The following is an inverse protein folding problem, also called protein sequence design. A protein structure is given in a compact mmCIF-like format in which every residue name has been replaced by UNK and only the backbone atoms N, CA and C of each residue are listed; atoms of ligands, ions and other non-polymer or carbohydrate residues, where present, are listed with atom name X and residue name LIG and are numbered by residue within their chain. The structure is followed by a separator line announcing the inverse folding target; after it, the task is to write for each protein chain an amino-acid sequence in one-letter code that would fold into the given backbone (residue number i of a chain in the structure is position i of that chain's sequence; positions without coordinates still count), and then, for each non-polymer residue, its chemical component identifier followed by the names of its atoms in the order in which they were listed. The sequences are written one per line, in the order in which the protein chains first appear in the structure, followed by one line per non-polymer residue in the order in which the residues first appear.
data_IF_967299494103
#
_entry.id   IF_967299494103
#
_cell.length_a   1.000
_cell.length_b   1.000
_cell.length_c   1.000
_cell.angle_alpha   90.00
_cell.angle_beta   90.00
_cell.angle_gamma   90.00
#
_symmetry.space_group_name_H-M   'P 1'
#
loop_
_entity.id
_entity.type
_entity.pdbx_description
1 polymer ?
#
# COMPACT_ATOMS: atom_id res chain seq x y z
N UNK A 1 -10.76 -9.44 10.53
CA UNK A 1 -9.31 -9.90 10.26
C UNK A 1 -9.39 -11.50 10.45
N UNK A 2 -9.90 -12.12 11.27
CA UNK A 2 -9.44 -13.28 11.28
C UNK A 2 -9.43 -14.27 10.43
N UNK A 3 -10.61 -13.74 9.46
CA UNK A 3 -10.87 -14.55 7.97
C UNK A 3 -9.63 -14.04 6.91
N UNK A 4 -8.84 -13.38 6.63
CA UNK A 4 -7.89 -12.68 6.64
C UNK A 4 -6.46 -13.72 6.68
N UNK A 5 -6.61 -14.03 7.92
CA UNK A 5 -5.42 -14.88 8.59
C UNK A 5 -6.10 -16.10 8.11
N UNK A 6 -7.07 -16.77 8.11
CA UNK A 6 -7.64 -17.87 7.72
C UNK A 6 -7.46 -18.07 6.43
N UNK A 7 -7.43 -17.18 5.32
CA UNK A 7 -7.12 -17.35 4.20
C UNK A 7 -5.71 -17.27 4.00
N UNK A 8 -4.59 -16.78 4.81
CA UNK A 8 -2.91 -16.73 4.83
C UNK A 8 -2.73 -17.94 5.18
N UNK A 9 -3.20 -19.04 6.16
CA UNK A 9 -3.16 -20.14 6.93
C UNK A 9 -3.43 -21.14 5.61
N UNK A 10 -4.22 -20.96 5.12
CA UNK A 10 -4.76 -21.88 3.80
C UNK A 10 -3.41 -21.77 2.53
N UNK A 11 -3.34 -20.58 2.70
CA UNK A 11 -2.45 -20.11 1.36
C UNK A 11 -0.97 -21.05 1.97
N UNK A 12 -0.09 -20.89 3.31
CA UNK A 12 1.05 -20.90 3.48
C UNK A 12 0.96 -22.42 3.74
N UNK A 13 -0.28 -22.84 3.70
CA UNK A 13 -0.05 -24.86 3.74
C UNK A 13 -0.41 -25.27 2.05
N UNK A 14 -0.64 -24.84 1.44
CA UNK A 14 -1.42 -25.46 0.34
C UNK A 14 -0.16 -24.73 -0.69
N UNK A 15 0.34 -23.96 -0.69
CA UNK A 15 1.96 -23.37 -1.88
C UNK A 15 3.00 -23.03 -0.69
N UNK A 16 3.87 -23.83 0.05
CA UNK A 16 4.98 -23.25 1.12
C UNK A 16 5.87 -22.22 0.50
N UNK A 17 6.27 -22.92 -1.01
CA UNK A 17 7.54 -22.66 -1.73
C UNK A 17 6.92 -21.40 -2.48
N UNK A 18 5.53 -21.10 -2.75
CA UNK A 18 5.51 -19.74 -3.66
C UNK A 18 5.75 -18.21 -3.02
N UNK A 19 6.43 -17.68 -3.94
CA UNK A 19 6.75 -16.25 -3.98
C UNK A 19 5.10 -15.47 -3.51
N UNK A 20 5.25 -14.35 -2.37
CA UNK A 20 4.20 -14.23 -2.25
C UNK A 20 4.08 -12.61 -1.91
N UNK A 21 3.38 -11.68 -2.34
CA UNK A 21 3.17 -10.26 -1.75
C UNK A 21 1.48 -10.38 -1.54
N UNK A 22 1.81 -9.53 -0.31
CA UNK A 22 0.92 -8.77 0.75
C UNK A 22 0.49 -8.02 0.41
N UNK A 23 -0.15 -6.93 0.08
CA UNK A 23 -0.56 -5.72 -0.88
C UNK A 23 -1.37 -5.38 -0.05
N UNK A 24 -1.31 -3.99 0.76
CA UNK A 24 -2.42 -3.16 1.46
C UNK A 24 -2.68 -2.00 0.23
N UNK A 25 -4.05 -2.12 0.02
CA UNK A 25 -4.16 -0.32 -0.92
C UNK A 25 -4.83 0.25 0.20
N UNK A 26 -4.03 1.61 -0.24
CA UNK A 26 -4.81 2.72 0.71
C UNK A 26 -5.17 3.99 -0.13
N UNK A 27 -6.28 4.38 0.25
CA UNK A 27 -6.75 5.96 -0.34
C UNK A 27 -5.86 6.67 -0.14
N UNK A 28 -5.48 7.57 -0.80
CA UNK A 28 -4.36 8.34 -0.76
C UNK A 28 -5.13 9.90 0.53
N UNK A 29 -6.35 10.01 0.19
CA UNK A 29 -7.24 10.73 0.68
C UNK A 29 -7.65 10.84 2.36
N UNK A 30 -7.17 9.26 2.91
CA UNK A 30 -7.90 9.06 3.96
C UNK A 30 -6.63 9.44 5.17
N UNK A 31 -5.46 10.32 4.99
CA UNK A 31 -4.11 10.47 5.32
C UNK A 31 -4.24 9.78 6.68
N UNK A 32 -4.28 9.88 8.28
CA UNK A 32 -3.83 9.36 9.61
C UNK A 32 -4.88 8.27 9.12
N UNK A 33 -6.32 8.23 9.06
CA UNK A 33 -7.05 6.59 9.33
C UNK A 33 -6.00 5.53 8.04
N UNK A 34 -5.63 5.54 6.65
CA UNK A 34 -5.14 5.13 6.14
C UNK A 34 -3.70 4.19 7.38
N UNK A 35 -2.95 4.70 7.80
CA UNK A 35 -1.71 4.62 8.64
C UNK A 35 -2.33 3.40 9.67
N UNK A 36 -3.08 3.97 10.60
CA UNK A 36 -3.67 3.20 11.61
C UNK A 36 -4.47 1.99 11.13
N UNK A 37 -5.08 1.83 9.68
CA UNK A 37 -5.31 0.62 9.06
C UNK A 37 -4.30 -0.30 8.56
N UNK A 38 -3.09 0.79 8.09
CA UNK A 38 -1.66 -0.42 8.16
C UNK A 38 -1.15 -0.81 8.84
N UNK A 39 -1.60 -0.40 10.18
CA UNK A 39 -0.92 -1.45 11.48
C UNK A 39 -1.53 -2.82 11.60
N UNK A 40 -3.08 -2.32 11.44
CA UNK A 40 -3.58 -3.46 12.12
C UNK A 40 -3.90 -4.87 11.14
N UNK A 41 -3.82 -4.08 9.74
CA UNK A 41 -3.37 -5.16 8.63
C UNK A 41 -2.05 -6.22 9.23
N UNK A 42 -1.14 -5.16 8.95
CA UNK A 42 0.20 -5.91 9.25
C UNK A 42 0.25 -7.15 10.23
N UNK A 43 -0.05 -6.70 11.16
CA UNK A 43 -0.16 -7.27 12.63
C UNK A 43 -1.10 -8.65 12.04
N UNK A 44 -2.26 -8.42 11.28
CA UNK A 44 -2.58 -10.33 11.18
C UNK A 44 -2.44 -10.77 9.67
N UNK A 45 -2.27 -9.60 8.63
CA UNK A 45 -1.33 -11.01 7.03
C UNK A 45 -0.17 -10.66 6.65
N UNK A 46 0.45 -9.92 7.53
CA UNK A 46 2.24 -9.64 7.29
C UNK A 46 2.24 -9.11 5.93
N UNK A 47 2.16 -7.82 5.72
CA UNK A 47 2.09 -7.28 4.71
C UNK A 47 3.46 -6.81 4.03
N UNK A 48 3.95 -6.94 2.91
CA UNK A 48 4.94 -6.61 2.06
C UNK A 48 5.04 -5.54 1.30
N UNK A 49 4.31 -5.23 1.15
CA UNK A 49 3.76 -3.68 0.82
C UNK A 49 2.84 -2.90 0.39
N UNK A 50 2.52 -1.64 0.18
CA UNK A 50 1.74 -0.39 -0.05
C UNK A 50 1.15 -0.42 -1.05
N UNK A 51 0.11 -0.08 -2.04
CA UNK A 51 -0.39 0.16 -2.90
C UNK A 51 -1.35 1.55 -2.59
N UNK A 52 -1.20 2.92 -3.12
CA UNK A 52 -1.90 4.23 -3.24
C UNK A 52 -2.64 4.31 -4.14
N UNK A 53 -3.92 4.42 -3.94
CA UNK A 53 -4.48 5.42 -5.14
C UNK A 53 -5.49 6.41 -4.83
N UNK A 54 -6.06 7.10 -6.11
CA UNK A 54 -6.77 8.46 -6.03
C UNK A 54 -5.09 9.36 -5.55
N UNK A 55 -4.19 9.52 -6.62
CA UNK A 55 -3.13 10.68 -5.90
C UNK A 55 -3.66 11.72 -6.84
N UNK A 56 -4.04 11.61 -8.01
CA UNK A 56 -4.62 12.46 -8.82
C UNK A 56 -5.50 13.55 -8.60
N UNK A 57 -6.61 13.42 -7.37
CA UNK A 57 -7.24 13.87 -6.90
C UNK A 57 -6.46 14.90 -5.30
N UNK A 58 -5.33 14.90 -4.68
CA UNK A 58 -4.84 14.85 -3.46
C UNK A 58 -3.50 15.48 -3.42
N UNK A 59 -3.36 17.01 -2.47
CA UNK A 59 -2.73 17.57 -1.93
C UNK A 59 -2.10 16.72 -1.01
N UNK A 60 -2.39 15.55 -0.86
CA UNK A 60 -1.93 15.10 0.35
C UNK A 60 -1.20 13.72 0.32
N UNK A 61 0.06 13.88 -0.88
CA UNK A 61 0.71 12.50 -0.88
C UNK A 61 1.64 12.27 0.18
N UNK A 62 1.63 13.50 1.31
CA UNK A 62 2.50 13.62 2.58
C UNK A 62 1.97 11.90 3.27
N UNK A 63 0.91 11.21 2.74
CA UNK A 63 0.63 10.40 3.62
C UNK A 63 1.73 8.99 3.36
N UNK A 64 2.20 9.21 1.97
CA UNK A 64 3.22 8.65 1.28
C UNK A 64 4.47 8.13 2.36
N UNK A 65 4.55 9.44 3.10
CA UNK A 65 6.21 9.71 4.04
C UNK A 65 5.85 9.03 4.69
N UNK A 66 4.36 9.44 5.62
CA UNK A 66 4.46 8.93 7.52
C UNK A 66 4.21 7.14 6.82
N UNK A 67 3.34 6.65 5.77
CA UNK A 67 3.60 5.09 6.19
C UNK A 67 4.83 4.55 5.77
N UNK A 68 5.81 5.31 4.81
CA UNK A 68 6.70 4.76 4.96
C UNK A 68 7.94 5.11 5.82
N UNK A 69 7.54 6.03 7.05
CA UNK A 69 8.41 6.42 8.19
C UNK A 69 7.88 5.52 8.86
N UNK A 70 6.37 4.80 9.62
CA UNK A 70 6.27 4.76 10.49
C UNK A 70 6.20 3.04 10.14
N UNK A 71 5.72 2.54 8.95
CA UNK A 71 5.10 0.78 8.42
C UNK A 71 7.07 0.49 8.28
N UNK A 72 7.55 1.01 7.55
CA UNK A 72 8.89 0.42 7.13
C UNK A 72 8.45 -0.46 5.59
N UNK A 73 7.43 -0.73 5.52
CA UNK A 73 6.61 -0.89 4.06
C UNK A 73 6.68 -0.28 2.75
N UNK A 74 7.44 -1.06 1.82
CA UNK A 74 7.69 0.10 0.52
C UNK A 74 6.25 0.35 -0.12
N UNK A 75 6.10 1.73 -0.86
CA UNK A 75 5.13 2.10 -1.80
C UNK A 75 5.67 0.82 -2.90
N UNK A 76 5.05 0.39 -3.41
CA UNK A 76 5.35 -0.41 -4.77
C UNK A 76 4.24 -0.35 -5.73
N UNK A 77 3.12 0.57 -5.97
CA UNK A 77 2.06 0.92 -6.79
C UNK A 77 1.94 2.19 -6.44
N UNK A 78 1.14 3.10 -7.30
CA UNK A 78 0.47 4.45 -6.99
C UNK A 78 -0.65 4.20 -8.48
N UNK A 79 -1.79 4.67 -8.01
CA UNK A 79 -3.15 5.15 -8.89
C UNK A 79 -3.28 6.39 -9.16
N UNK A 80 -2.86 7.10 -10.29
CA UNK A 80 -2.87 8.35 -10.34
C UNK A 80 -4.23 8.82 -11.42
N UNK A 81 -5.21 8.12 -11.34
CA UNK A 81 -6.31 8.02 -12.36
C UNK A 81 -7.45 7.01 -11.80
N UNK A 82 -8.36 7.37 -12.82
CA UNK A 82 -9.03 6.35 -12.90
C UNK A 82 -9.40 5.19 -13.95
N UNK A 83 -8.40 4.88 -15.08
CA UNK A 83 -8.45 4.28 -16.07
C UNK A 83 -7.23 2.86 -15.71
N UNK A 84 -7.06 1.55 -16.26
CA UNK A 84 -6.43 0.69 -15.61
C UNK A 84 -5.35 1.11 -16.22
N UNK A 85 -4.60 2.00 -16.88
CA UNK A 85 -3.26 2.40 -17.29
C UNK A 85 -3.03 3.65 -16.47
N UNK A 86 -3.38 3.64 -15.54
CA UNK A 86 -3.39 4.92 -14.20
C UNK A 86 -2.57 3.94 -12.95
N UNK A 87 -2.49 2.86 -13.21
CA UNK A 87 -2.13 2.22 -11.81
C UNK A 87 -0.45 2.24 -12.35
N UNK A 88 0.64 2.74 -11.86
CA UNK A 88 1.80 2.86 -12.37
C UNK A 88 2.52 2.08 -11.04
N UNK A 89 3.69 1.83 -11.11
CA UNK A 89 5.41 1.12 -10.46
C UNK A 89 5.30 2.55 -9.67
N UNK A 90 5.80 2.52 -8.47
CA UNK A 90 5.48 3.89 -7.59
C UNK A 90 7.24 4.07 -7.80
N UNK A 91 7.61 5.29 -8.28
CA UNK A 91 9.09 6.07 -8.44
C UNK A 91 9.10 7.43 -7.13
N UNK A 92 10.18 6.72 -6.22
CA UNK A 92 10.30 8.08 -5.40
C UNK A 92 10.89 9.35 -6.11
N UNK A 93 11.55 9.24 -7.37
CA UNK A 93 12.24 10.53 -7.92
C UNK A 93 10.80 11.21 -8.88
N UNK A 94 9.92 10.63 -9.14
CA UNK A 94 8.80 11.40 -9.90
C UNK A 94 8.04 11.61 -9.04
N UNK A 95 7.76 11.07 -7.72
CA UNK A 95 7.02 11.01 -6.72
C UNK A 95 7.58 12.83 -5.50
N UNK A 96 8.71 12.81 -5.48
CA UNK A 96 9.33 13.68 -5.27
C UNK A 96 9.33 15.59 -6.39
N UNK A 97 9.57 15.39 -7.36
CA UNK A 97 9.60 15.81 -8.25
C UNK A 97 7.69 16.72 -8.48
N UNK A 98 6.96 15.82 -8.83
CA UNK A 98 5.47 15.89 -8.78
C UNK A 98 5.36 16.62 -6.94
N UNK A 99 5.70 16.33 -6.14
CA UNK A 99 5.19 17.24 -4.85
C UNK A 99 5.78 18.54 -4.98
N UNK A 100 7.01 18.81 -5.05
CA UNK A 100 7.58 20.21 -5.15
C UNK A 100 7.72 21.10 -6.40
N UNK A 101 6.93 20.71 -7.47
CA UNK A 101 6.51 21.56 -8.84
C UNK A 101 5.19 22.24 -8.85
#
# INVERSE_FOLDING_TARGET
MEELKKIKTVIDKQAPEALRESILVIDANTGQNGLQQAKVFSESVNLTCVALTKLDGSAKGAIIIAIAKEMKLPVKLVGVGEKMEDLKAFNPDDFIEALFS
#
